data_IF_847768602482
#
_entry.id   IF_847768602482
#
_cell.length_a   1.000
_cell.length_b   1.000
_cell.length_c   1.000
_cell.angle_alpha   90.00
_cell.angle_beta   90.00
_cell.angle_gamma   90.00
#
_symmetry.space_group_name_H-M   'P 1'
#
loop_
_entity.id
_entity.type
_entity.pdbx_description
1 polymer ?
#
# COMPACT_ATOMS: atom_id res chain seq x y z
N UNK A 1 6.01 -2.62 -26.79
CA UNK A 1 4.53 -3.21 -26.42
C UNK A 1 3.50 -2.98 -26.89
N UNK A 2 2.71 -3.86 -27.81
CA UNK A 2 1.22 -3.58 -28.13
C UNK A 2 0.62 -3.08 -26.58
N UNK A 3 -0.59 -2.62 -26.34
CA UNK A 3 -1.56 -1.76 -25.61
C UNK A 3 -2.33 -3.11 -24.83
N UNK A 4 -2.32 -4.10 -25.58
CA UNK A 4 -2.62 -5.54 -25.28
C UNK A 4 -1.53 -6.40 -24.32
N UNK A 5 -0.25 -6.14 -24.41
CA UNK A 5 0.34 -7.03 -23.33
C UNK A 5 1.07 -5.62 -22.78
N UNK A 6 1.20 -4.84 -22.45
CA UNK A 6 1.28 -3.31 -21.95
C UNK A 6 -0.18 -3.36 -20.45
N UNK A 7 -1.20 -3.81 -20.87
CA UNK A 7 -2.00 -3.97 -20.26
C UNK A 7 -2.03 -5.32 -19.38
N UNK A 8 -1.81 -6.49 -20.19
CA UNK A 8 -1.45 -7.50 -19.27
C UNK A 8 -0.55 -7.59 -18.24
N UNK A 9 0.61 -7.10 -18.53
CA UNK A 9 1.97 -6.59 -17.61
C UNK A 9 1.53 -6.06 -16.84
N UNK A 10 0.76 -4.44 -16.71
CA UNK A 10 0.15 -4.07 -15.40
C UNK A 10 -0.62 -4.46 -14.39
N UNK A 11 -1.48 -5.07 -15.27
CA UNK A 11 -2.44 -6.19 -14.39
C UNK A 11 -1.80 -6.98 -13.24
N UNK A 12 -0.58 -7.96 -14.36
CA UNK A 12 0.23 -9.00 -12.94
C UNK A 12 0.88 -8.21 -12.31
N UNK A 13 1.75 -7.27 -12.44
CA UNK A 13 2.52 -6.36 -11.57
C UNK A 13 1.55 -5.91 -10.36
N UNK A 14 0.43 -5.14 -10.78
CA UNK A 14 -0.54 -4.69 -9.84
C UNK A 14 -1.06 -5.92 -9.01
N UNK A 15 -1.09 -6.55 -9.45
CA UNK A 15 -1.85 -8.05 -8.56
C UNK A 15 -0.94 -8.53 -7.83
N UNK A 16 0.13 -8.53 -8.58
CA UNK A 16 1.87 -8.96 -7.29
C UNK A 16 1.76 -8.16 -6.31
N UNK A 17 1.87 -6.71 -6.62
CA UNK A 17 2.37 -5.75 -5.79
C UNK A 17 1.36 -5.24 -4.75
N UNK A 18 0.09 -4.99 -5.07
CA UNK A 18 -0.76 -5.02 -4.16
C UNK A 18 -0.89 -6.26 -3.09
N UNK A 19 -1.07 -7.52 -3.66
CA UNK A 19 -1.12 -8.56 -2.79
C UNK A 19 0.10 -8.78 -1.96
N UNK A 20 1.30 -8.14 -2.28
CA UNK A 20 2.41 -8.30 -1.43
C UNK A 20 2.23 -7.68 -0.36
N UNK A 21 1.72 -6.16 -0.52
CA UNK A 21 1.45 -4.91 0.31
C UNK A 21 0.27 -5.34 1.39
N UNK A 22 -0.68 -6.23 0.92
CA UNK A 22 -1.55 -6.38 1.87
C UNK A 22 -1.02 -7.52 2.67
N UNK A 23 -0.23 -8.38 2.63
CA UNK A 23 0.36 -9.57 3.00
C UNK A 23 0.81 -9.10 4.56
N UNK A 24 2.04 -8.19 3.69
CA UNK A 24 2.46 -7.26 4.55
C UNK A 24 2.32 -6.58 5.67
N UNK A 25 0.56 -5.93 5.14
CA UNK A 25 0.16 -5.11 5.90
C UNK A 25 -0.34 -5.43 7.12
N UNK A 26 -1.15 -7.04 6.82
CA UNK A 26 -1.76 -7.65 7.99
C UNK A 26 -0.52 -8.35 8.56
N UNK A 27 0.48 -8.45 8.33
CA UNK A 27 1.89 -9.34 9.44
C UNK A 27 2.29 -8.31 10.10
N UNK A 28 2.08 -6.96 9.87
CA UNK A 28 2.51 -5.80 10.49
C UNK A 28 1.79 -5.28 11.61
N UNK A 29 0.03 -5.79 11.12
CA UNK A 29 -1.05 -5.58 12.05
C UNK A 29 -0.89 -6.74 13.31
N UNK A 30 -0.66 -7.78 13.14
CA UNK A 30 -0.72 -8.84 13.77
C UNK A 30 0.70 -8.80 14.37
N UNK A 31 1.86 -8.26 13.87
CA UNK A 31 2.82 -8.63 15.16
C UNK A 31 3.43 -7.20 15.69
N UNK A 32 2.57 -5.84 15.43
CA UNK A 32 2.04 -5.04 16.42
C UNK A 32 0.62 -5.47 17.56
N UNK A 33 0.12 -6.10 17.34
CA UNK A 33 -0.90 -6.57 18.09
C UNK A 33 -0.05 -7.19 19.63
N UNK A 34 0.94 -8.25 19.35
CA UNK A 34 1.86 -8.66 20.03
C UNK A 34 3.25 -8.12 20.63
N UNK A 35 3.25 -7.10 20.34
CA UNK A 35 4.49 -6.44 20.74
C UNK A 35 4.06 -5.02 21.54
N UNK A 36 4.61 -4.86 22.97
CA UNK A 36 4.52 -3.97 23.59
C UNK A 36 4.96 -3.15 23.24
N UNK A 37 4.01 -1.60 22.46
CA UNK A 37 4.68 -0.36 21.94
C UNK A 37 4.95 0.62 23.17
N UNK A 38 6.12 1.74 22.86
CA UNK A 38 6.27 2.30 24.08
C UNK A 38 5.24 4.05 24.03
N UNK A 39 3.48 3.47 24.01
CA UNK A 39 2.55 3.94 23.92
C UNK A 39 1.23 3.94 25.38
N UNK A 40 1.85 4.59 26.27
CA UNK A 40 0.99 4.30 27.45
C UNK A 40 -0.47 4.43 27.50
N UNK A 41 -1.19 5.04 26.27
CA UNK A 41 -2.26 5.22 25.97
C UNK A 41 -2.88 4.48 25.10
N UNK A 42 -4.15 3.62 25.69
CA UNK A 42 -4.56 2.28 25.34
C UNK A 42 -5.43 2.80 24.16
N UNK A 43 -5.89 4.06 24.03
CA UNK A 43 -7.14 4.14 22.33
C UNK A 43 -6.28 4.51 21.46
N UNK A 44 -4.65 5.25 21.69
CA UNK A 44 -3.93 5.49 20.70
C UNK A 44 -3.38 4.50 20.24
N UNK A 45 -2.80 3.77 20.95
CA UNK A 45 -2.03 2.53 20.89
C UNK A 45 -3.05 1.83 19.72
N UNK A 46 -4.56 1.75 20.33
CA UNK A 46 -5.16 0.81 19.30
C UNK A 46 -5.37 1.39 17.53
N UNK A 47 -5.89 2.72 17.74
CA UNK A 47 -5.72 3.52 16.44
C UNK A 47 -4.62 3.39 15.50
N UNK A 48 -3.06 3.06 16.24
CA UNK A 48 -1.94 2.93 15.82
C UNK A 48 -1.43 1.81 14.89
N UNK A 49 -2.02 0.54 16.23
CA UNK A 49 -2.14 -0.42 15.59
C UNK A 49 -3.23 -1.17 14.27
N UNK A 50 -4.25 -0.06 14.53
CA UNK A 50 -5.25 -0.41 13.12
C UNK A 50 -4.38 -0.21 11.88
N UNK A 51 -3.77 1.19 11.96
CA UNK A 51 -3.02 1.73 10.88
C UNK A 51 -2.62 0.60 9.35
N UNK A 52 -1.94 0.22 9.71
CA UNK A 52 -1.53 -1.38 8.98
C UNK A 52 -2.75 -2.07 8.29
N UNK A 53 -3.97 -2.64 8.70
CA UNK A 53 -4.64 -2.98 8.76
C UNK A 53 -6.00 -2.30 7.72
N UNK A 54 -5.62 -1.02 7.40
CA UNK A 54 -6.71 0.02 6.99
C UNK A 54 -5.59 0.22 5.11
N UNK A 55 -4.40 0.20 5.64
CA UNK A 55 -3.50 0.21 4.90
C UNK A 55 -3.78 -1.24 3.78
N UNK A 56 -3.86 -2.10 4.52
CA UNK A 56 -4.22 -3.71 3.50
C UNK A 56 -6.01 -3.08 2.86
N UNK A 57 -6.75 -2.90 3.82
CA UNK A 57 -7.95 -3.10 3.01
C UNK A 57 -8.12 -2.08 2.11
N UNK A 58 -7.40 -0.90 1.85
CA UNK A 58 -6.91 -0.02 0.71
C UNK A 58 -6.28 -0.89 -0.51
N UNK A 59 -5.38 -1.37 0.03
CA UNK A 59 -4.70 -1.88 -1.03
C UNK A 59 -5.38 -3.19 -2.05
N UNK A 60 -6.35 -4.02 -1.22
CA UNK A 60 -7.40 -4.81 -1.62
C UNK A 60 -8.51 -3.91 -2.79
N UNK A 61 -8.73 -2.87 -1.96
CA UNK A 61 -9.88 -2.45 -3.01
C UNK A 61 -9.39 -1.77 -4.18
N UNK A 62 -8.09 -1.06 -4.16
CA UNK A 62 -7.77 -0.77 -5.30
C UNK A 62 -6.91 -1.62 -6.29
N UNK A 63 -6.55 -2.65 -6.22
CA UNK A 63 -6.38 -3.97 -6.68
C UNK A 63 -7.69 -4.55 -7.49
N UNK A 64 -9.35 -3.89 -7.12
CA UNK A 64 -10.29 -4.72 -7.47
C UNK A 64 -10.49 -3.49 -8.13
N UNK A 65 -10.27 -2.01 -8.47
CA UNK A 65 -10.26 -0.97 -8.91
C UNK A 65 -9.36 -1.22 -10.19
N UNK A 66 -8.02 -1.54 -10.37
CA UNK A 66 -7.50 -1.84 -11.52
C UNK A 66 -7.84 -2.91 -11.99
N UNK A 67 -8.06 -4.19 -11.66
CA UNK A 67 -8.57 -5.14 -12.11
C UNK A 67 -10.08 -5.18 -12.60
N UNK A 68 -10.82 -4.47 -12.26
CA UNK A 68 -12.29 -3.54 -12.96
C UNK A 68 -12.26 -2.99 -14.07
N UNK A 69 -10.63 -2.45 -14.10
CA UNK A 69 -10.45 -1.10 -15.13
C UNK A 69 -11.19 0.07 -14.85
N UNK A 70 -11.58 0.73 -13.54
CA UNK A 70 -12.51 1.30 -13.10
C UNK A 70 -11.19 2.74 -13.58
N UNK A 71 -12.22 3.54 -13.71
CA UNK A 71 -11.75 5.12 -13.87
C UNK A 71 -11.45 5.43 -12.74
N UNK A 72 -10.40 6.72 -12.58
CA UNK A 72 -9.34 7.49 -11.74
C UNK A 72 -8.91 5.91 -10.23
N UNK A 73 -8.69 4.49 -10.75
CA UNK A 73 -7.99 3.92 -9.83
C UNK A 73 -6.83 4.33 -9.32
N UNK A 74 -5.86 4.77 -10.72
CA UNK A 74 -4.75 5.22 -10.49
C UNK A 74 -4.40 6.97 -9.76
N UNK A 75 -5.83 7.31 -9.02
CA UNK A 75 -5.61 8.98 -8.15
C UNK A 75 -5.73 8.56 -6.70
N UNK A 76 -6.65 7.05 -6.57
CA UNK A 76 -6.68 6.83 -5.21
C UNK A 76 -5.49 5.82 -4.67
N UNK A 77 -4.95 4.81 -6.13
CA UNK A 77 -3.74 4.38 -5.35
C UNK A 77 -2.58 5.08 -5.52
N UNK A 78 -2.10 5.89 -5.98
CA UNK A 78 -1.63 7.40 -5.82
C UNK A 78 -1.58 7.62 -4.77
N UNK A 79 -2.73 8.09 -4.11
CA UNK A 79 -2.81 9.23 -3.28
C UNK A 79 -2.46 7.74 -1.76
N UNK A 80 -3.16 6.94 -1.82
CA UNK A 80 -2.58 5.94 -0.75
C UNK A 80 -1.59 5.25 -0.28
N UNK A 81 -1.03 5.23 -1.73
CA UNK A 81 0.84 5.11 -1.60
C UNK A 81 1.59 6.07 -1.05
N UNK A 82 0.98 7.83 -1.28
CA UNK A 82 1.64 8.67 -0.64
C UNK A 82 1.56 8.71 0.40
N UNK A 83 -0.10 8.63 0.61
CA UNK A 83 -0.31 8.84 2.04
C UNK A 83 -0.11 7.78 3.40
N UNK A 84 0.50 6.62 2.52
CA UNK A 84 1.20 5.30 3.77
C UNK A 84 2.69 5.42 3.66
N UNK A 85 3.30 6.36 2.95
CA UNK A 85 4.49 6.27 3.18
C UNK A 85 4.81 7.86 4.11
N UNK A 86 3.78 8.81 4.11
CA UNK A 86 3.88 9.75 5.16
C UNK A 86 3.47 9.32 6.36
N UNK A 87 2.55 8.17 6.91
CA UNK A 87 2.46 8.24 7.72
C UNK A 87 3.37 6.85 8.17
N UNK A 88 3.79 5.86 7.77
CA UNK A 88 4.80 5.06 8.55
C UNK A 88 6.39 5.70 8.24
N UNK A 89 6.64 7.39 7.85
CA UNK A 89 7.53 7.83 7.74
C UNK A 89 7.25 8.28 9.47
N UNK A 90 5.73 9.08 9.63
CA UNK A 90 5.92 9.43 11.04
C UNK A 90 6.00 8.76 12.20
N UNK A 91 5.61 7.54 11.81
CA UNK A 91 5.34 6.01 12.90
C UNK A 91 6.87 6.00 13.32
N UNK A 92 7.72 6.20 12.56
CA UNK A 92 9.24 5.80 12.95
C UNK A 92 9.78 7.08 13.64
N UNK A 93 9.20 8.46 13.37
CA UNK A 93 9.86 9.45 14.08
C UNK A 93 9.15 9.50 15.41
N UNK A 94 7.57 8.89 15.71
CA UNK A 94 7.05 8.96 16.71
C UNK A 94 7.20 8.09 17.91
N UNK A 95 7.23 7.07 17.42
CA UNK A 95 7.34 5.83 18.39
C UNK A 95 8.37 5.13 18.44
N UNK A 96 9.34 4.96 17.64
CA UNK A 96 10.85 4.69 17.72
C UNK A 96 11.03 3.12 17.71
N UNK A 97 10.06 2.07 17.20
CA UNK A 97 9.37 0.88 16.66
C UNK A 97 11.18 -0.16 16.79
N UNK A 98 10.63 -0.74 17.69
CA UNK A 98 12.05 -1.92 17.16
C UNK A 98 12.27 -2.22 15.68
N UNK A 99 14.00 -2.43 15.20
CA UNK A 99 14.16 -2.50 14.46
C UNK A 99 13.24 -3.44 13.12
N UNK A 100 12.98 -4.61 13.56
CA UNK A 100 12.46 -5.49 12.41
C UNK A 100 10.95 -5.03 12.41
N UNK A 101 10.31 -3.86 13.29
CA UNK A 101 9.24 -3.52 13.08
C UNK A 101 9.44 -2.61 11.72
N UNK A 102 10.70 -1.68 11.89
CA UNK A 102 11.07 -1.03 10.72
C UNK A 102 11.28 -1.56 9.67
N UNK A 103 11.93 -2.63 9.57
CA UNK A 103 11.92 -3.78 8.46
C UNK A 103 10.50 -3.58 7.61
N UNK A 104 10.01 -4.15 8.44
CA UNK A 104 8.05 -4.06 8.08
C UNK A 104 7.54 -3.09 6.93
N UNK A 105 7.81 -2.26 7.96
CA UNK A 105 7.71 -0.39 7.18
C UNK A 105 8.27 -0.48 5.86
N UNK A 106 9.37 0.03 6.52
CA UNK A 106 10.64 -0.01 5.22
C UNK A 106 9.83 -0.73 3.85
N UNK A 107 9.66 -2.07 3.60
CA UNK A 107 9.29 -2.99 3.18
C UNK A 107 8.16 -2.64 2.78
N UNK A 108 6.98 -2.19 3.19
CA UNK A 108 5.48 -1.57 2.67
C UNK A 108 5.75 -0.34 2.01
N UNK A 109 6.30 0.79 2.55
CA UNK A 109 6.98 1.99 2.28
C UNK A 109 7.75 1.47 0.34
N UNK A 110 8.39 0.59 0.40
CA UNK A 110 9.28 0.47 -0.87
C UNK A 110 7.95 -0.33 -1.99
N UNK A 111 6.75 -1.01 -1.61
CA UNK A 111 5.89 -1.44 -2.35
C UNK A 111 5.32 -0.28 -2.64
N UNK A 112 4.82 0.61 -2.07
CA UNK A 112 4.32 1.99 -2.26
C UNK A 112 4.62 2.61 -3.30
N UNK A 113 6.24 2.89 -3.19
CA UNK A 113 6.58 3.56 -4.46
C UNK A 113 6.91 2.85 -6.04
N UNK A 114 6.86 1.30 -5.68
CA UNK A 114 6.49 0.25 -6.77
C UNK A 114 5.32 0.63 -7.62
N UNK A 115 4.14 1.01 -6.17
CA UNK A 115 2.87 0.82 -7.17
C UNK A 115 2.34 2.13 -7.87
N UNK A 116 2.93 3.11 -7.06
CA UNK A 116 3.18 4.50 -7.55
C UNK A 116 3.71 4.18 -9.10
N UNK A 117 4.87 3.78 -9.38
CA UNK A 117 5.21 3.66 -10.64
C UNK A 117 4.62 2.65 -11.81
N UNK A 118 3.57 1.91 -10.92
CA UNK A 118 3.03 0.84 -11.93
C UNK A 118 1.75 1.49 -12.21
N UNK A 119 0.87 2.15 -11.70
CA UNK A 119 0.11 2.66 -11.56
C UNK A 119 0.18 4.36 -12.83
N UNK A 120 1.55 4.99 -12.89
CA UNK A 120 1.49 5.78 -13.76
C UNK A 120 1.74 5.10 -15.16
N UNK A 121 1.97 3.93 -15.12
CA UNK A 121 2.08 2.88 -16.61
C UNK A 121 0.22 2.93 -16.87
N UNK A 122 -0.42 2.14 -15.54
CA UNK A 122 -2.01 2.40 -16.20
C UNK A 122 -2.49 3.13 -15.99
N UNK A 123 -2.50 4.40 -16.04
CA UNK A 123 -3.23 5.49 -16.10
C UNK A 123 -2.88 5.76 -17.48
N UNK A 124 -1.66 5.96 -18.25
CA UNK A 124 -1.32 6.33 -19.70
C UNK A 124 -1.92 5.11 -20.15
N UNK A 125 -1.84 3.83 -19.84
CA UNK A 125 -2.73 2.82 -20.77
C UNK A 125 -4.32 3.40 -20.81
N UNK A 126 -4.85 3.55 -19.51
CA UNK A 126 -6.47 3.63 -19.65
C UNK A 126 -6.69 5.16 -20.73
N UNK A 127 -5.76 5.82 -20.98
CA UNK A 127 -5.53 6.73 -21.70
C UNK A 127 -6.15 6.40 -23.12
N UNK A 128 -4.80 5.70 -23.03
CA UNK A 128 -4.95 5.05 -24.73
C UNK A 128 -5.99 4.19 -25.54
N UNK A 129 -6.33 3.38 -24.21
CA UNK A 129 -7.50 2.88 -24.28
C UNK A 129 -8.83 3.58 -24.54
N UNK A 130 -8.66 4.30 -23.53
CA UNK A 130 -10.25 5.20 -23.43
C UNK A 130 -10.31 6.48 -24.04
N UNK A 131 -9.34 7.22 -23.92
CA UNK A 131 -9.04 8.23 -24.74
C UNK A 131 -8.96 9.41 -23.99
#
# INVERSE_FOLDING_TARGET
MDVKSLNRTVLISSSILYSVNIILSVSLYTALNYISLPVSNLDLRSILISVPLISGVFNGIILAMITMSLKYAEYYGIGKSALAIVIYSGYWLAFKPPLYILDFMISIMVLCVLQIIDLYLYAKLQKEMFG
#
